data_IF_590489212115
#
_entry.id   IF_590489212115
#
_cell.length_a   1.000
_cell.length_b   1.000
_cell.length_c   1.000
_cell.angle_alpha   90.00
_cell.angle_beta   90.00
_cell.angle_gamma   90.00
#
_symmetry.space_group_name_H-M   'P 1'
#
loop_
_entity.id
_entity.type
_entity.pdbx_description
1 polymer ?
#
# COMPACT_ATOMS: atom_id res chain seq x y z
N UNK A 1 24.75 6.02 -8.65
CA UNK A 1 24.75 5.62 -7.36
C UNK A 1 23.94 4.22 -6.90
N UNK A 2 24.37 3.26 -5.79
CA UNK A 2 23.36 2.24 -5.76
C UNK A 2 22.73 3.43 -4.41
N UNK A 3 21.05 2.33 -4.16
CA UNK A 3 20.91 2.90 -2.83
C UNK A 3 21.27 2.57 -1.72
N UNK A 4 22.14 3.38 -1.09
CA UNK A 4 22.40 2.85 0.27
C UNK A 4 21.70 1.70 1.45
N UNK A 5 22.40 0.62 1.98
CA UNK A 5 21.68 0.24 2.95
C UNK A 5 21.13 0.84 4.19
N UNK A 6 21.86 1.53 4.32
CA UNK A 6 21.23 2.75 5.45
C UNK A 6 19.63 3.49 5.05
N UNK A 7 19.98 3.99 3.45
CA UNK A 7 18.53 4.56 2.89
C UNK A 7 18.03 3.73 2.54
N UNK A 8 17.93 2.24 2.21
CA UNK A 8 16.77 0.96 1.92
C UNK A 8 16.23 1.00 2.99
N UNK A 9 17.08 0.73 4.32
CA UNK A 9 16.29 0.23 5.23
C UNK A 9 15.32 1.74 5.82
N UNK A 10 15.42 3.07 6.08
CA UNK A 10 14.77 4.25 6.52
C UNK A 10 13.22 3.89 5.38
N UNK A 11 13.09 3.90 4.03
CA UNK A 11 12.62 3.63 2.93
C UNK A 11 11.57 2.19 3.56
N UNK A 12 12.05 1.36 3.17
CA UNK A 12 11.40 0.08 3.82
C UNK A 12 10.97 0.31 5.39
N UNK A 13 11.53 0.98 6.47
CA UNK A 13 10.73 1.41 7.82
C UNK A 13 9.41 1.78 7.49
N UNK A 14 9.49 3.06 6.68
CA UNK A 14 8.74 4.32 6.30
C UNK A 14 7.45 3.61 5.45
N UNK A 15 7.65 2.96 4.71
CA UNK A 15 6.73 2.68 3.91
C UNK A 15 5.77 1.71 4.74
N UNK A 16 6.55 0.60 5.77
CA UNK A 16 6.05 -0.33 6.44
C UNK A 16 5.01 0.29 7.56
N UNK A 17 5.02 1.43 8.24
CA UNK A 17 4.63 2.45 9.05
C UNK A 17 3.56 2.81 8.49
N UNK A 18 3.77 3.30 6.40
CA UNK A 18 2.32 3.68 6.28
C UNK A 18 1.55 2.97 5.64
N UNK A 19 1.85 1.90 5.34
CA UNK A 19 1.02 0.97 5.09
C UNK A 19 0.16 0.34 6.14
N UNK A 20 0.88 0.38 7.76
CA UNK A 20 0.26 0.20 9.05
C UNK A 20 -0.87 0.95 9.14
N UNK A 21 -0.39 2.18 8.93
CA UNK A 21 -1.56 3.47 9.23
C UNK A 21 -2.43 3.71 8.44
N UNK A 22 -2.29 3.65 7.27
CA UNK A 22 -3.39 3.67 6.15
C UNK A 22 -4.08 2.51 6.41
N UNK A 23 -3.77 1.33 6.17
CA UNK A 23 -4.62 0.39 6.58
C UNK A 23 -5.75 -0.26 8.10
N UNK A 24 -5.04 0.45 9.33
CA UNK A 24 -6.19 1.00 10.27
C UNK A 24 -6.65 2.34 10.18
N UNK A 25 -6.74 3.54 9.39
CA UNK A 25 -7.50 4.47 8.73
C UNK A 25 -8.66 3.88 7.71
N UNK A 26 -8.41 3.07 7.04
CA UNK A 26 -9.32 2.80 6.13
C UNK A 26 -10.15 1.44 6.89
N UNK A 27 -9.61 0.86 7.47
CA UNK A 27 -10.61 -0.09 8.45
C UNK A 27 -11.48 0.74 9.32
N UNK A 28 -10.76 1.77 10.13
CA UNK A 28 -12.26 2.30 10.78
C UNK A 28 -13.28 3.40 9.80
N UNK A 29 -12.55 4.02 8.81
CA UNK A 29 -13.33 4.44 8.11
C UNK A 29 -14.50 3.58 7.61
N UNK A 30 -13.74 2.39 6.88
CA UNK A 30 -14.79 1.28 6.39
C UNK A 30 -15.81 0.77 7.53
N UNK A 31 -15.63 0.32 8.88
CA UNK A 31 -16.21 -0.17 9.85
C UNK A 31 -17.56 1.15 10.52
N UNK A 32 -16.57 2.37 10.15
CA UNK A 32 -17.86 3.50 11.04
C UNK A 32 -19.18 3.65 9.49
N UNK A 33 -18.69 3.26 8.28
CA UNK A 33 -19.39 3.63 7.14
C UNK A 33 -20.17 2.14 6.61
N UNK A 34 -20.20 0.64 7.33
CA UNK A 34 -20.74 -0.10 7.46
C UNK A 34 -22.13 -0.29 7.72
N UNK A 35 -22.59 0.76 8.66
CA UNK A 35 -24.46 0.50 8.90
C UNK A 35 -24.77 1.09 7.45
N UNK A 36 -24.37 1.52 6.89
CA UNK A 36 -25.02 2.36 5.50
C UNK A 36 -24.98 1.54 4.35
N UNK A 37 -24.33 0.33 4.42
CA UNK A 37 -24.41 -1.09 3.56
C UNK A 37 -25.70 -1.12 3.84
N UNK A 38 -26.35 -1.70 2.72
CA UNK A 38 -27.61 -2.36 2.54
C UNK A 38 -26.89 -3.90 2.10
N UNK A 39 -27.52 -4.60 3.07
CA UNK A 39 -26.97 -6.38 2.92
C UNK A 39 -27.72 -6.94 1.86
N UNK A 40 -27.17 -7.48 0.95
CA UNK A 40 -28.25 -7.65 -0.13
C UNK A 40 -28.03 -9.18 -0.23
N UNK A 41 -28.62 -9.71 0.42
CA UNK A 41 -29.56 -10.99 1.01
C UNK A 41 -29.14 -11.79 2.10
N UNK A 42 -29.57 -13.28 2.15
CA UNK A 42 -29.61 -13.77 3.59
C UNK A 42 -28.00 -13.92 4.14
N UNK A 43 -27.14 -14.30 2.88
CA UNK A 43 -25.49 -14.46 3.28
C UNK A 43 -24.49 -13.04 4.17
N UNK A 44 -25.12 -11.95 3.44
CA UNK A 44 -24.31 -10.71 3.70
C UNK A 44 -24.83 -10.66 5.18
N UNK A 45 -26.44 -10.80 5.16
CA UNK A 45 -26.93 -10.53 6.51
C UNK A 45 -26.13 -11.44 7.71
N UNK A 46 -26.05 -12.20 7.37
CA UNK A 46 -25.40 -13.17 8.30
C UNK A 46 -23.66 -13.16 8.52
N UNK A 47 -22.95 -12.79 7.58
CA UNK A 47 -21.67 -11.91 7.61
C UNK A 47 -21.61 -11.01 8.62
N UNK A 48 -22.26 -9.98 8.39
CA UNK A 48 -22.97 -8.81 9.24
C UNK A 48 -23.13 -8.84 10.68
N UNK A 49 -23.81 -9.82 10.97
CA UNK A 49 -24.48 -10.27 11.99
C UNK A 49 -23.04 -10.88 12.80
N UNK A 50 -22.27 -11.74 12.26
CA UNK A 50 -21.26 -11.97 12.82
C UNK A 50 -20.15 -11.12 13.08
N UNK A 51 -19.91 -10.52 11.89
CA UNK A 51 -18.92 -9.15 12.47
C UNK A 51 -19.69 -8.53 13.47
N UNK A 52 -20.28 -7.97 13.86
CA UNK A 52 -21.20 -7.53 14.84
C UNK A 52 -20.68 -7.91 15.87
N UNK A 53 -20.35 -9.26 16.36
CA UNK A 53 -20.47 -10.04 17.58
C UNK A 53 -19.03 -10.03 17.94
N UNK A 54 -18.02 -9.90 17.08
CA UNK A 54 -16.64 -9.81 17.15
C UNK A 54 -16.13 -8.07 16.19
N UNK A 55 -16.23 -7.24 17.02
CA UNK A 55 -16.05 -6.76 16.09
C UNK A 55 -14.52 -6.30 15.45
N UNK A 56 -13.76 -6.31 17.02
CA UNK A 56 -12.45 -6.93 17.22
C UNK A 56 -11.52 -7.39 16.34
N UNK A 57 -12.27 -8.76 16.06
CA UNK A 57 -11.68 -9.85 15.27
C UNK A 57 -11.60 -9.29 13.97
N UNK A 58 -12.91 -8.66 13.43
CA UNK A 58 -13.34 -8.55 12.18
C UNK A 58 -12.11 -7.35 11.46
N UNK A 59 -12.18 -6.09 13.24
CA UNK A 59 -11.38 -5.18 12.51
C UNK A 59 -9.50 -5.52 12.33
N UNK A 60 -9.13 -6.41 13.27
CA UNK A 60 -7.35 -6.77 13.19
C UNK A 60 -7.60 -7.73 11.48
N UNK A 61 -8.64 -8.54 11.54
CA UNK A 61 -8.49 -9.34 9.78
C UNK A 61 -8.40 -8.63 8.76
N UNK A 62 -9.26 -7.34 8.86
CA UNK A 62 -9.46 -6.36 7.75
C UNK A 62 -8.04 -5.97 7.93
N UNK A 63 -7.84 -5.20 8.81
CA UNK A 63 -6.47 -4.25 8.67
C UNK A 63 -5.15 -5.20 8.25
N UNK A 64 -5.20 -6.59 8.57
CA UNK A 64 -4.51 -7.62 8.37
C UNK A 64 -4.14 -8.04 6.86
N UNK A 65 -5.54 -7.92 5.98
CA UNK A 65 -6.22 -8.46 4.65
C UNK A 65 -5.15 -6.66 4.14
N UNK A 66 -5.78 -5.64 4.36
CA UNK A 66 -5.24 -4.42 3.52
C UNK A 66 -3.82 -4.13 3.66
N UNK A 67 -3.17 -5.01 4.82
CA UNK A 67 -1.67 -4.41 4.86
C UNK A 67 -1.39 -5.52 3.76
N UNK A 68 -1.61 -6.62 4.15
CA UNK A 68 -0.83 -7.85 2.79
C UNK A 68 -1.15 -7.57 1.48
N UNK A 69 -2.31 -7.07 0.89
CA UNK A 69 -2.45 -6.89 -0.42
C UNK A 69 -1.34 -5.45 -0.64
N UNK A 70 -1.50 -4.21 -0.09
CA UNK A 70 -0.53 -3.33 -0.25
C UNK A 70 0.66 -3.36 0.16
N UNK A 71 1.54 -4.93 0.72
CA UNK A 71 3.10 -5.04 0.42
C UNK A 71 3.17 -5.57 -0.46
N UNK A 72 1.94 -6.44 -1.41
CA UNK A 72 2.20 -7.00 -2.37
C UNK A 72 2.46 -6.24 -3.63
N UNK A 73 1.22 -5.21 -3.70
CA UNK A 73 1.70 -4.02 -4.39
C UNK A 73 2.69 -3.82 -4.72
N UNK A 74 3.21 -3.01 -3.11
CA UNK A 74 4.71 -3.02 -3.17
C UNK A 74 5.81 -3.01 -3.48
N UNK A 75 5.56 -4.90 -3.56
CA UNK A 75 6.56 -5.76 -3.74
C UNK A 75 6.59 -6.08 -4.82
N UNK A 76 5.67 -5.81 -6.54
CA UNK A 76 5.43 -5.73 -7.29
C UNK A 76 6.16 -4.33 -8.11
N UNK A 77 6.03 -3.39 -7.36
CA UNK A 77 6.56 -2.14 -7.57
C UNK A 77 8.10 -2.23 -7.98
N UNK A 78 8.59 -2.66 -6.74
CA UNK A 78 10.05 -3.03 -6.42
C UNK A 78 10.67 -4.17 -7.21
N UNK A 79 10.07 -4.95 -8.08
CA UNK A 79 10.50 -5.53 -9.25
C UNK A 79 10.33 -4.90 -10.09
N UNK A 80 9.61 -3.86 -10.55
CA UNK A 80 9.67 -3.22 -11.71
C UNK A 80 10.91 -2.38 -11.75
N UNK A 81 11.19 -1.68 -10.37
CA UNK A 81 12.27 -0.82 -10.31
C UNK A 81 13.62 -1.70 -10.66
N UNK A 82 13.43 -2.95 -9.42
CA UNK A 82 14.93 -3.79 -10.05
C UNK A 82 15.03 -4.66 -11.23
N UNK A 83 13.72 -4.16 -12.28
CA UNK A 83 14.21 -5.00 -13.54
C UNK A 83 14.25 -5.99 -13.67
N UNK A 84 13.43 -6.97 -12.73
CA UNK A 84 12.65 -8.61 -12.02
C UNK A 84 11.31 -8.39 -12.68
N UNK A 85 10.68 -7.27 -13.05
CA UNK A 85 9.33 -7.26 -13.73
C UNK A 85 9.28 -6.48 -14.80
N UNK A 86 8.11 -6.88 -15.81
CA UNK A 86 8.10 -5.55 -16.78
C UNK A 86 6.73 -5.63 -16.62
N UNK A 87 6.63 -3.96 -16.93
CA UNK A 87 5.48 -3.61 -17.36
C UNK A 87 4.67 -3.87 -19.03
N UNK A 88 3.57 -3.85 -18.56
CA UNK A 88 3.15 -4.43 -20.33
C UNK A 88 3.28 -3.69 -21.73
N UNK A 89 3.62 -2.49 -21.49
CA UNK A 89 4.08 -1.90 -22.56
C UNK A 89 5.63 -2.08 -22.79
N UNK A 90 5.92 -2.24 -24.09
CA UNK A 90 6.89 -2.63 -24.86
C UNK A 90 8.12 -1.46 -25.08
N UNK A 91 7.81 0.10 -24.66
CA UNK A 91 8.54 1.15 -24.77
C UNK A 91 9.09 1.26 -23.97
N UNK A 92 9.14 0.54 -22.59
CA UNK A 92 9.66 0.94 -21.42
C UNK A 92 11.09 0.56 -21.12
N UNK A 93 11.68 1.91 -20.49
CA UNK A 93 13.34 1.65 -20.68
C UNK A 93 13.90 1.26 -19.37
N UNK A 94 12.78 1.36 -18.20
CA UNK A 94 13.03 0.96 -16.93
C UNK A 94 13.45 2.00 -16.06
N UNK A 95 13.44 1.81 -14.66
CA UNK A 95 13.82 3.42 -13.48
C UNK A 95 15.08 2.58 -12.97
N UNK A 96 15.36 3.41 -11.90
CA UNK A 96 15.81 2.75 -10.57
C UNK A 96 16.13 3.46 -9.70
N UNK A 97 15.60 3.04 -8.19
CA UNK A 97 16.04 3.55 -6.88
C UNK A 97 17.53 3.64 -6.86
N UNK A 98 18.13 5.15 -6.32
CA UNK A 98 19.28 5.41 -6.20
C UNK A 98 19.15 6.17 -4.92
N UNK A 99 20.14 6.34 -3.87
CA UNK A 99 20.42 7.78 -2.88
C UNK A 99 20.73 8.75 -4.28
N UNK A 100 20.31 9.76 -3.80
CA UNK A 100 20.17 11.53 -4.18
C UNK A 100 21.28 11.59 -4.37
N UNK A 101 22.10 12.23 -5.13
CA UNK A 101 23.58 12.82 -5.30
C UNK A 101 23.51 13.76 -4.65
N UNK A 102 24.82 13.96 -4.05
CA UNK A 102 24.98 15.78 -3.75
C UNK A 102 24.58 17.08 -4.61
N UNK A 103 25.34 16.85 -6.09
CA UNK A 103 24.79 17.79 -7.31
C UNK A 103 23.65 17.74 -7.90
N UNK A 104 22.66 16.41 -7.08
CA UNK A 104 21.59 16.78 -7.70
C UNK A 104 20.80 17.96 -7.89
N UNK A 105 20.58 18.49 -9.25
CA UNK A 105 19.36 20.10 -9.80
C UNK A 105 18.54 19.84 -9.05
N UNK A 106 17.89 20.50 -8.26
CA UNK A 106 16.64 20.91 -7.56
C UNK A 106 15.45 21.06 -8.32
N UNK A 107 15.71 21.78 -9.90
CA UNK A 107 14.72 21.81 -10.63
C UNK A 107 13.95 20.79 -11.12
N UNK A 108 13.93 19.15 -10.65
CA UNK A 108 13.12 18.07 -11.18
C UNK A 108 12.09 18.52 -10.84
N UNK A 109 10.99 18.32 -11.89
CA UNK A 109 9.65 17.97 -11.54
C UNK A 109 9.26 16.57 -10.74
N UNK A 110 8.77 16.73 -9.20
CA UNK A 110 8.68 15.38 -8.72
C UNK A 110 7.39 14.86 -9.43
N UNK A 111 7.20 13.38 -9.57
CA UNK A 111 6.03 13.04 -9.66
C UNK A 111 4.80 13.28 -8.89
N UNK A 112 5.07 13.63 -7.47
CA UNK A 112 3.70 13.98 -7.16
C UNK A 112 3.12 15.17 -7.43
N UNK A 113 3.75 15.92 -8.12
CA UNK A 113 3.40 17.41 -8.79
C UNK A 113 2.47 17.27 -9.73
N UNK A 114 2.37 16.30 -10.48
CA UNK A 114 1.11 15.89 -11.70
C UNK A 114 -0.01 14.88 -10.64
N UNK A 115 -0.27 15.05 -9.37
CA UNK A 115 -1.68 14.50 -8.74
C UNK A 115 -2.00 15.04 -7.70
#
# INVERSE_FOLDING_TARGET
>A
MKLSEKNRRILLDYLNGQIDDYSRQQTESFLSSISAVKPYGEAEIKAYQAMQENVEGSRLLLERLLQLNARELFFDFFCIIDGVGDPEDKDWSGVLLMDKPDDFDEHVEFLHDEF
#
